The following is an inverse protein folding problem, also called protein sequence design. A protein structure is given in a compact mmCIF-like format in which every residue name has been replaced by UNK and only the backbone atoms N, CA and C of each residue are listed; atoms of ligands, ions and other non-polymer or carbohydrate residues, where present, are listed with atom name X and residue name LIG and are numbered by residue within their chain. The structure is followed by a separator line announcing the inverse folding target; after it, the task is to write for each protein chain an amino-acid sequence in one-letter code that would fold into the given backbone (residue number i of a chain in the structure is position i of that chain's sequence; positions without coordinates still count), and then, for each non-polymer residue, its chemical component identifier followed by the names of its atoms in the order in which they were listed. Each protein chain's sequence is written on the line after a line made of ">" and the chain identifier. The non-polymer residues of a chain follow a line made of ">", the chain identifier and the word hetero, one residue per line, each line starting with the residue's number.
data_IF_799281728147
#
_entry.id   IF_799281728147
#
_cell.length_a   1.000
_cell.length_b   1.000
_cell.length_c   1.000
_cell.angle_alpha   90.00
_cell.angle_beta   90.00
_cell.angle_gamma   90.00
#
_symmetry.space_group_name_H-M   'P 1'
#
loop_
_entity.id
_entity.type
_entity.pdbx_description
1 polymer ?
#
# COMPACT_ATOMS: atom_id res chain seq x y z
N UNK A 1 -12.16 73.72 -16.14
CA UNK A 1 -11.83 72.34 -16.58
C UNK A 1 -11.74 72.31 -14.95
N UNK A 2 -12.66 70.93 -14.50
CA UNK A 2 -12.39 70.23 -12.99
C UNK A 2 -12.34 68.79 -12.92
N UNK A 3 -10.97 68.73 -12.38
CA UNK A 3 -10.75 67.09 -12.58
C UNK A 3 -11.02 66.48 -11.12
N UNK A 4 -11.87 65.67 -11.33
CA UNK A 4 -12.45 65.00 -10.01
C UNK A 4 -11.29 63.05 -10.24
N UNK A 5 -10.30 63.52 -9.25
CA UNK A 5 -9.52 62.29 -9.48
C UNK A 5 -10.41 61.53 -8.34
N UNK A 6 -10.43 59.66 -9.17
CA UNK A 6 -10.41 58.75 -8.24
C UNK A 6 -9.46 58.69 -7.94
N UNK A 7 -9.67 58.21 -6.34
CA UNK A 7 -8.99 57.54 -5.87
C UNK A 7 -9.27 55.83 -5.90
N UNK A 8 -8.77 55.13 -6.82
CA UNK A 8 -8.83 53.30 -6.79
C UNK A 8 -7.75 52.98 -5.22
N UNK A 9 -8.57 52.73 -4.10
CA UNK A 9 -8.23 51.79 -3.36
C UNK A 9 -8.30 50.51 -3.70
N UNK A 10 -7.22 49.56 -4.08
CA UNK A 10 -6.86 48.43 -4.38
C UNK A 10 -6.49 48.20 -2.65
N UNK A 11 -7.79 47.32 -2.27
CA UNK A 11 -6.84 46.10 -1.19
C UNK A 11 -6.86 45.19 -1.61
N UNK A 12 -5.46 45.03 -1.39
CA UNK A 12 -4.52 43.51 -1.70
C UNK A 12 -5.11 43.33 -0.49
N UNK A 13 -6.16 42.04 -0.86
CA UNK A 13 -6.29 41.11 0.31
C UNK A 13 -4.97 40.10 -0.14
N UNK A 14 -4.18 39.77 0.73
CA UNK A 14 -3.35 38.98 1.15
C UNK A 14 -4.31 37.56 1.06
N UNK A 15 -5.01 36.80 0.48
CA UNK A 15 -5.02 35.36 0.80
C UNK A 15 -3.59 34.55 1.23
N UNK A 16 -3.54 34.80 3.08
CA UNK A 16 -2.46 33.57 3.13
C UNK A 16 -3.00 32.48 3.00
N UNK A 17 -1.93 31.86 1.81
CA UNK A 17 -2.09 30.74 1.64
C UNK A 17 -1.45 29.85 2.38
N UNK A 18 -2.37 29.18 3.59
CA UNK A 18 -2.05 28.19 5.01
C UNK A 18 -1.69 26.99 4.07
N UNK A 19 -0.06 26.54 4.13
CA UNK A 19 0.00 25.07 3.67
C UNK A 19 -1.15 24.06 4.08
N UNK A 20 -1.15 23.18 3.73
CA UNK A 20 -2.38 21.64 4.02
C UNK A 20 -1.44 21.64 5.56
N UNK A 21 -2.38 21.17 6.39
CA UNK A 21 -1.68 20.44 7.84
C UNK A 21 -0.70 19.20 7.38
N UNK A 22 0.33 18.94 7.98
CA UNK A 22 0.87 18.22 7.93
C UNK A 22 0.46 16.48 8.49
N UNK A 23 -0.14 15.83 7.41
CA UNK A 23 -1.10 14.26 8.58
C UNK A 23 -0.17 13.29 7.74
N UNK A 24 0.12 12.44 8.59
CA UNK A 24 0.69 11.53 8.98
C UNK A 24 -0.05 9.78 8.57
N UNK A 25 0.75 8.94 7.68
CA UNK A 25 0.35 7.93 7.37
C UNK A 25 0.76 6.75 8.14
N UNK A 26 0.24 5.84 8.61
CA UNK A 26 1.35 4.39 9.06
C UNK A 26 0.82 3.14 7.95
N UNK A 27 1.69 2.93 7.20
CA UNK A 27 1.86 1.76 6.63
C UNK A 27 2.03 0.40 7.49
N UNK A 28 1.70 -0.50 7.73
CA UNK A 28 1.98 -1.88 8.09
C UNK A 28 2.23 -2.74 7.03
N UNK A 29 3.06 -3.37 6.76
CA UNK A 29 3.53 -4.32 5.85
C UNK A 29 3.53 -5.63 6.39
N UNK A 30 2.22 -6.42 6.08
CA UNK A 30 2.32 -7.85 6.55
C UNK A 30 3.00 -8.76 5.39
N UNK A 31 3.71 -8.77 5.64
CA UNK A 31 5.09 -9.67 4.68
C UNK A 31 4.74 -11.34 4.66
N UNK A 32 4.83 -11.57 3.50
CA UNK A 32 4.92 -13.24 3.47
C UNK A 32 5.70 -13.69 4.16
N UNK A 33 5.01 -14.98 4.53
CA UNK A 33 6.06 -15.54 5.67
C UNK A 33 5.69 -15.21 6.80
N UNK A 34 5.29 -14.31 7.49
CA UNK A 34 5.34 -13.97 8.76
C UNK A 34 3.96 -13.86 9.46
N UNK A 35 2.79 -14.43 8.54
CA UNK A 35 1.37 -14.39 9.60
C UNK A 35 1.38 -15.27 11.09
N UNK A 36 2.72 -16.00 11.38
CA UNK A 36 2.56 -16.32 12.88
C UNK A 36 2.90 -15.22 13.70
N UNK A 37 3.16 -14.13 13.08
CA UNK A 37 3.15 -13.17 14.15
C UNK A 37 2.02 -12.10 14.44
N UNK A 38 1.08 -12.55 14.22
CA UNK A 38 -0.23 -12.00 14.63
C UNK A 38 -0.76 -11.72 16.00
N UNK A 39 0.02 -12.34 16.77
CA UNK A 39 -0.15 -11.85 18.33
C UNK A 39 1.08 -10.63 18.58
N UNK A 40 1.56 -10.48 17.90
CA UNK A 40 2.57 -9.20 17.86
C UNK A 40 1.90 -8.08 16.79
N UNK A 41 1.29 -8.15 16.01
CA UNK A 41 0.26 -7.29 14.97
C UNK A 41 -0.55 -6.66 15.93
N UNK A 42 -1.33 -7.57 16.29
CA UNK A 42 -2.55 -7.50 17.57
C UNK A 42 -1.68 -6.67 18.50
N UNK A 43 -0.81 -6.65 19.02
CA UNK A 43 -0.07 -5.59 20.63
C UNK A 43 -0.07 -4.43 19.84
N UNK A 44 0.69 -4.90 18.96
CA UNK A 44 1.02 -3.23 17.67
C UNK A 44 -0.17 -2.47 17.18
N UNK A 45 -1.55 -3.07 16.97
CA UNK A 45 -3.01 -2.62 16.37
C UNK A 45 -3.50 -2.06 17.77
N UNK A 46 -3.48 -2.60 18.92
CA UNK A 46 -4.12 -2.05 20.10
C UNK A 46 -3.01 -0.99 20.56
N UNK A 47 -1.75 -0.56 20.25
CA UNK A 47 -0.87 0.22 20.86
C UNK A 47 -1.44 1.30 20.61
N UNK A 48 -1.41 1.50 19.13
CA UNK A 48 -2.29 2.63 17.67
C UNK A 48 -3.05 2.71 18.07
N UNK A 49 -4.54 2.21 18.09
CA UNK A 49 -5.66 2.05 18.80
C UNK A 49 -5.86 3.23 20.30
N UNK A 50 -4.94 2.89 21.27
CA UNK A 50 -4.74 3.24 22.68
C UNK A 50 -4.23 4.84 22.24
N UNK A 51 -3.54 4.92 20.71
CA UNK A 51 -3.18 6.50 20.88
C UNK A 51 -3.69 6.86 20.19
N UNK A 52 -4.69 6.49 19.16
CA UNK A 52 -5.44 7.39 18.45
C UNK A 52 -5.19 7.31 17.48
N UNK A 53 -4.18 6.47 16.79
CA UNK A 53 -2.98 6.47 15.43
C UNK A 53 -3.86 5.39 14.82
N UNK A 54 -4.55 5.57 13.67
CA UNK A 54 -5.02 4.90 12.97
C UNK A 54 -3.89 4.36 11.89
N UNK A 55 -4.03 2.72 11.41
CA UNK A 55 -2.77 2.06 10.80
C UNK A 55 -3.77 2.09 9.52
N UNK A 56 -3.17 2.05 8.41
CA UNK A 56 -3.31 0.74 6.91
C UNK A 56 -2.30 -0.55 7.52
N UNK A 57 -3.05 -1.67 7.08
CA UNK A 57 -2.48 -2.92 7.24
C UNK A 57 -2.43 -3.68 6.14
N UNK A 58 -1.33 -3.31 5.53
CA UNK A 58 -1.58 -4.35 4.16
C UNK A 58 -0.71 -5.77 3.97
N UNK A 59 -1.78 -6.46 3.84
CA UNK A 59 -2.00 -7.87 3.89
C UNK A 59 -1.90 -8.77 2.99
N UNK A 60 -0.44 -9.26 2.88
CA UNK A 60 -0.04 -10.31 2.28
C UNK A 60 -1.38 -11.53 1.82
N UNK A 61 -1.09 -12.63 0.89
CA UNK A 61 -2.06 -13.70 0.74
C UNK A 61 -1.92 -14.77 1.68
N UNK A 62 -0.58 -14.70 2.38
CA UNK A 62 -0.59 -15.85 3.44
C UNK A 62 -0.84 -15.39 5.22
N UNK A 63 -1.11 -13.96 4.96
CA UNK A 63 -1.56 -13.18 6.27
C UNK A 63 -2.99 -13.58 5.60
N UNK A 64 -3.89 -12.99 5.05
CA UNK A 64 -5.27 -13.01 5.12
C UNK A 64 -5.85 -14.49 4.91
N UNK A 65 -5.35 -15.31 4.06
CA UNK A 65 -5.94 -16.96 4.71
C UNK A 65 -5.61 -17.34 5.99
N UNK A 66 -4.65 -16.85 6.76
CA UNK A 66 -4.15 -17.52 7.56
C UNK A 66 -5.50 -16.93 8.86
N UNK A 67 -5.38 -15.83 8.40
CA UNK A 67 -6.68 -15.12 9.04
C UNK A 67 -8.08 -15.06 9.23
N UNK A 68 -8.41 -15.83 8.01
CA UNK A 68 -9.96 -16.29 7.58
C UNK A 68 -10.09 -17.92 8.04
N UNK A 69 -8.77 -18.18 8.21
CA UNK A 69 -9.13 -19.85 8.68
C UNK A 69 -9.14 -19.54 10.33
N UNK A 70 -8.73 -18.78 10.87
CA UNK A 70 -8.94 -18.57 12.39
C UNK A 70 -10.32 -17.51 12.93
N UNK A 71 -11.31 -18.12 13.14
CA UNK A 71 -12.19 -16.91 13.79
C UNK A 71 -12.09 -15.86 14.53
N UNK A 72 -11.35 -16.26 15.46
CA UNK A 72 -10.54 -15.23 16.41
C UNK A 72 -9.73 -14.59 16.07
N UNK A 73 -8.71 -14.72 15.03
CA UNK A 73 -8.40 -13.86 14.43
C UNK A 73 -8.94 -12.63 13.60
N UNK A 74 -9.94 -13.76 12.55
CA UNK A 74 -11.48 -12.39 12.06
C UNK A 74 -11.63 -11.79 12.81
N UNK A 75 -12.30 -12.40 13.70
CA UNK A 75 -13.22 -11.32 15.38
C UNK A 75 -11.84 -10.11 15.60
N UNK A 76 -10.70 -10.44 15.53
CA UNK A 76 -9.76 -9.29 16.03
C UNK A 76 -9.71 -8.08 15.05
N UNK A 77 -9.69 -8.91 13.87
CA UNK A 77 -9.90 -7.88 12.77
C UNK A 77 -10.63 -6.84 12.45
N UNK A 78 -12.48 -7.56 13.04
CA UNK A 78 -13.12 -6.74 12.41
C UNK A 78 -13.22 -5.74 13.61
N UNK A 79 -12.71 -5.87 14.88
CA UNK A 79 -12.51 -5.20 16.22
C UNK A 79 -11.46 -3.82 15.82
N UNK A 80 -10.60 -4.31 14.95
CA UNK A 80 -9.60 -3.35 13.94
C UNK A 80 -10.38 -2.40 13.39
N UNK A 81 -11.01 -3.19 12.15
CA UNK A 81 -11.75 -2.21 10.94
C UNK A 81 -12.94 -1.01 11.75
N UNK A 82 -13.72 -1.70 12.70
CA UNK A 82 -14.64 -0.81 13.81
C UNK A 82 -13.83 0.00 14.09
N UNK A 83 -12.97 0.38 15.50
CA UNK A 83 -12.01 1.57 15.60
C UNK A 83 -11.60 2.48 14.46
N UNK A 84 -11.38 1.90 13.16
CA UNK A 84 -11.12 2.99 12.10
C UNK A 84 -9.56 2.25 11.38
N UNK A 85 -9.02 0.97 11.80
CA UNK A 85 -8.08 0.68 10.71
C UNK A 85 -8.05 -0.02 9.82
N UNK A 86 -6.87 0.39 8.90
CA UNK A 86 -7.70 0.08 7.45
C UNK A 86 -7.20 -1.24 6.91
N UNK A 87 -7.77 -2.30 6.22
CA UNK A 87 -7.17 -3.78 5.82
C UNK A 87 -7.32 -3.42 4.70
N UNK A 88 -5.90 -3.49 3.86
CA UNK A 88 -5.10 -2.85 2.36
C UNK A 88 -4.43 -4.41 2.18
N UNK A 89 -3.98 -4.25 0.33
CA UNK A 89 -3.39 -5.43 0.04
C UNK A 89 -2.07 -5.18 0.01
N UNK A 90 -1.10 -6.18 0.39
CA UNK A 90 -0.05 -6.16 0.20
C UNK A 90 0.47 -7.11 -0.72
N UNK A 91 1.57 -7.05 -2.30
CA UNK A 91 1.37 -8.10 -2.78
C UNK A 91 3.31 -7.39 -3.15
N UNK A 92 4.09 -9.25 -2.73
CA UNK A 92 5.38 -9.48 -3.29
C UNK A 92 4.88 -9.88 -4.87
N UNK A 93 5.15 -8.94 -5.92
CA UNK A 93 5.21 -9.99 -7.53
C UNK A 93 6.62 -10.90 -7.68
N UNK A 94 7.12 -11.69 -9.00
CA UNK A 94 7.56 -12.25 -9.60
C UNK A 94 9.15 -11.31 -9.45
N UNK A 95 9.18 -10.66 -9.17
CA UNK A 95 10.44 -9.56 -9.26
C UNK A 95 11.19 -9.29 -7.96
N UNK A 96 10.45 -10.35 -7.24
CA UNK A 96 10.56 -9.69 -5.66
C UNK A 96 11.12 -11.08 -4.90
N UNK A 97 12.02 -11.25 -4.15
CA UNK A 97 13.22 -11.57 -3.89
C UNK A 97 12.47 -12.62 -2.42
N UNK A 98 11.31 -12.05 -1.81
CA UNK A 98 10.08 -13.15 -1.12
C UNK A 98 8.74 -12.94 -2.08
N UNK A 99 8.69 -13.33 -3.22
CA UNK A 99 7.53 -13.64 -4.13
C UNK A 99 6.26 -14.81 -2.83
N UNK A 100 5.54 -13.84 -3.01
CA UNK A 100 4.27 -14.50 -2.32
C UNK A 100 3.99 -15.39 -3.55
N UNK A 101 4.20 -16.42 -4.12
CA UNK A 101 4.24 -17.55 -4.94
C UNK A 101 2.44 -17.15 -5.90
N UNK A 102 1.99 -16.12 -5.69
CA UNK A 102 0.93 -16.05 -6.73
C UNK A 102 1.09 -14.56 -7.66
N UNK A 103 0.27 -15.15 -9.08
CA UNK A 103 0.73 -14.01 -10.03
C UNK A 103 0.10 -14.22 -11.01
N UNK A 104 -0.47 -13.38 -11.64
CA UNK A 104 -0.89 -13.30 -12.93
C UNK A 104 -0.11 -13.60 -14.32
N UNK A 105 1.11 -13.55 -14.10
CA UNK A 105 2.07 -13.72 -14.84
C UNK A 105 1.84 -15.09 -15.75
N UNK A 106 2.32 -14.92 -17.02
CA UNK A 106 2.57 -17.10 -17.20
C UNK A 106 3.95 -17.12 -16.87
N UNK A 107 3.88 -18.69 -16.73
CA UNK A 107 4.34 -19.34 -16.35
C UNK A 107 6.13 -19.11 -16.70
N UNK A 108 6.20 -19.05 -17.98
CA UNK A 108 7.88 -18.72 -18.46
C UNK A 108 7.99 -17.26 -17.79
N UNK A 109 7.32 -16.43 -17.93
CA UNK A 109 7.86 -15.17 -17.00
C UNK A 109 8.29 -15.30 -16.03
N UNK A 110 7.61 -16.32 -14.99
CA UNK A 110 8.49 -16.69 -13.54
C UNK A 110 9.66 -16.91 -13.55
N UNK A 111 10.15 -17.87 -14.67
CA UNK A 111 11.86 -19.14 -14.68
C UNK A 111 12.55 -17.50 -15.04
N UNK A 112 12.04 -16.58 -15.83
CA UNK A 112 12.93 -15.25 -16.28
C UNK A 112 12.80 -14.50 -15.45
N UNK A 113 11.91 -13.77 -14.53
CA UNK A 113 12.74 -12.70 -14.01
C UNK A 113 12.58 -13.07 -12.46
N UNK A 114 12.41 -14.08 -11.58
CA UNK A 114 12.26 -14.61 -10.28
C UNK A 114 14.07 -14.26 -10.17
N UNK A 115 14.12 -13.65 -8.81
CA UNK A 115 15.73 -13.37 -8.65
C UNK A 115 16.37 -15.14 -8.25
N UNK A 116 17.35 -15.13 -8.71
CA UNK A 116 18.21 -16.51 -8.84
C UNK A 116 18.99 -16.15 -7.40
N UNK A 117 18.94 -15.35 -6.40
CA UNK A 117 19.84 -15.64 -5.29
C UNK A 117 19.79 -16.92 -4.18
N UNK A 118 20.40 -17.24 -3.80
CA UNK A 118 20.37 -17.92 -2.51
C UNK A 118 19.83 -17.50 -1.13
N UNK A 119 20.29 -16.16 -1.42
CA UNK A 119 19.21 -15.30 0.16
C UNK A 119 17.83 -15.43 -0.37
N UNK A 120 17.51 -15.08 -1.53
CA UNK A 120 15.91 -15.53 -1.78
C UNK A 120 15.01 -16.41 -2.25
N UNK A 121 14.10 -16.21 -1.06
CA UNK A 121 12.66 -17.64 -1.16
C UNK A 121 11.90 -17.00 -2.43
N UNK A 122 12.25 -17.17 -3.48
CA UNK A 122 11.90 -17.01 -4.73
C UNK A 122 10.70 -18.31 -4.87
N UNK A 123 9.57 -18.02 -4.26
CA UNK A 123 8.60 -19.02 -3.68
C UNK A 123 8.00 -20.15 -5.60
N UNK A 124 6.97 -21.12 -5.37
CA UNK A 124 6.63 -21.70 -6.53
C UNK A 124 5.32 -20.79 -7.05
N UNK A 125 4.92 -21.19 -8.20
CA UNK A 125 3.62 -20.40 -8.38
C UNK A 125 2.47 -21.47 -7.68
N UNK A 126 1.95 -20.79 -6.92
CA UNK A 126 0.48 -21.72 -6.43
C UNK A 126 -0.50 -21.17 -6.88
N UNK A 127 -0.65 -20.17 -7.72
CA UNK A 127 -2.14 -19.86 -8.06
C UNK A 127 -2.13 -18.38 -8.76
N UNK A 128 -2.79 -18.25 -9.57
CA UNK A 128 -3.23 -16.46 -9.86
C UNK A 128 -3.56 -15.75 -8.70
N UNK A 129 -3.90 -14.41 -9.23
CA UNK A 129 -3.98 -13.54 -8.06
C UNK A 129 -5.62 -13.78 -7.58
N UNK A 130 -6.62 -14.22 -8.17
CA UNK A 130 -7.95 -14.24 -8.10
C UNK A 130 -8.36 -14.95 -6.66
N UNK A 131 -7.99 -15.75 -6.18
CA UNK A 131 -8.09 -16.44 -4.67
C UNK A 131 -7.65 -15.18 -3.67
N UNK A 132 -6.58 -14.47 -3.98
CA UNK A 132 -6.35 -13.78 -2.70
C UNK A 132 -7.09 -12.63 -2.66
N UNK A 133 -7.30 -12.27 -4.09
CA UNK A 133 -8.43 -10.79 -3.88
C UNK A 133 -9.83 -11.31 -3.33
N UNK A 134 -9.92 -12.71 -3.65
CA UNK A 134 -11.60 -12.83 -3.16
C UNK A 134 -11.52 -13.01 -2.02
N UNK A 135 -10.49 -13.82 -1.66
CA UNK A 135 -10.46 -13.73 0.24
C UNK A 135 -9.92 -12.61 1.16
N UNK A 136 -9.55 -11.29 -0.09
CA UNK A 136 -9.19 -10.11 0.77
C UNK A 136 -10.69 -9.58 1.22
N UNK A 137 -11.06 -9.23 0.03
CA UNK A 137 -13.03 -9.37 -0.40
C UNK A 137 -13.28 -9.02 0.89
N UNK A 138 -13.75 -10.86 1.15
CA UNK A 138 -14.36 -11.42 2.53
C UNK A 138 -13.30 -10.63 3.86
N UNK A 139 -12.24 -10.68 4.11
CA UNK A 139 -11.49 -10.02 4.72
C UNK A 139 -11.98 -8.54 5.51
N UNK A 140 -12.34 -7.65 4.14
CA UNK A 140 -12.13 -6.19 4.16
C UNK A 140 -13.72 -6.52 4.68
N UNK A 141 -14.90 -7.23 4.33
CA UNK A 141 -16.23 -7.00 4.73
C UNK A 141 -16.60 -5.56 4.00
N UNK A 142 -17.58 -5.31 4.82
CA UNK A 142 -17.96 -3.94 4.81
C UNK A 142 -17.15 -2.47 4.50
N UNK A 143 -15.91 -3.00 5.29
CA UNK A 143 -14.92 -1.84 4.65
C UNK A 143 -14.36 -1.34 3.30
N UNK A 144 -14.02 -0.36 2.85
CA UNK A 144 -13.49 -0.47 1.84
C UNK A 144 -11.84 -0.52 1.73
N UNK A 145 -11.51 -1.54 0.87
CA UNK A 145 -10.42 -1.73 0.16
C UNK A 145 -9.75 -0.51 -1.22
N UNK A 146 -8.92 0.88 0.47
CA UNK A 146 -8.48 1.16 -0.85
C UNK A 146 -7.20 1.68 -1.02
N UNK A 147 -6.27 0.48 0.07
CA UNK A 147 -4.72 1.11 -0.54
C UNK A 147 -3.87 -0.61 -0.76
N UNK A 148 -3.51 -0.50 -1.72
CA UNK A 148 -2.69 -1.10 -2.15
C UNK A 148 -1.20 -1.11 -1.76
N UNK A 149 -0.01 -2.07 -1.15
CA UNK A 149 1.50 -1.76 -1.59
C UNK A 149 1.65 -3.22 -2.32
N UNK A 150 2.71 -2.81 -3.22
CA UNK A 150 3.48 -3.93 -4.42
C UNK A 150 4.40 -3.63 -5.20
N UNK A 151 5.26 -4.39 -4.87
CA UNK A 151 6.81 -4.24 -5.04
C UNK A 151 6.55 -5.27 -6.56
N UNK A 152 6.29 -4.95 -7.70
CA UNK A 152 6.65 -5.51 -8.93
C UNK A 152 6.47 -4.20 -9.96
N UNK A 153 7.47 -4.48 -10.99
CA UNK A 153 7.84 -3.85 -12.10
C UNK A 153 6.39 -3.39 -13.14
N UNK A 154 5.10 -4.40 -13.51
CA UNK A 154 4.36 -4.31 -14.08
C UNK A 154 3.06 -4.36 -13.24
N UNK A 155 2.76 -3.29 -11.96
CA UNK A 155 2.10 -3.85 -11.28
C UNK A 155 0.63 -4.32 -11.86
N UNK A 156 0.22 -3.45 -13.11
CA UNK A 156 -0.83 -3.60 -13.38
C UNK A 156 -1.40 -5.41 -14.05
N UNK A 157 -0.55 -6.35 -14.03
CA UNK A 157 -0.49 -7.33 -13.81
C UNK A 157 -0.96 -8.21 -13.51
N UNK A 158 -0.50 -7.88 -11.64
CA UNK A 158 -0.86 -8.61 -10.62
C UNK A 158 -2.64 -7.74 -10.05
N UNK A 159 -2.25 -6.35 -10.02
CA UNK A 159 -3.08 -5.48 -9.59
C UNK A 159 -4.57 -5.39 -9.25
N UNK A 160 -5.06 -5.38 -7.91
CA UNK A 160 -6.55 -5.32 -7.70
C UNK A 160 -7.28 -4.41 -8.08
N UNK A 161 -8.32 -4.45 -9.41
CA UNK A 161 -8.85 -3.51 -9.86
C UNK A 161 -9.72 -2.10 -8.79
N UNK A 162 -9.41 -1.13 -9.29
CA UNK A 162 -10.48 -0.11 -8.71
C UNK A 162 -9.34 0.44 -7.07
N UNK A 163 -8.63 0.26 -6.52
CA UNK A 163 -7.77 0.68 -5.12
C UNK A 163 -7.13 1.99 -5.48
N UNK A 164 -7.57 3.31 -4.98
CA UNK A 164 -7.91 4.36 -5.05
C UNK A 164 -6.13 4.75 -5.10
N UNK A 165 -5.70 4.16 -3.81
CA UNK A 165 -3.91 4.48 -3.45
C UNK A 165 -3.56 3.41 -3.59
N UNK A 166 -2.22 3.87 -4.11
CA UNK A 166 -0.78 3.10 -4.35
C UNK A 166 0.38 3.45 -2.93
N UNK A 167 0.96 2.23 -2.50
CA UNK A 167 2.13 2.77 -1.61
C UNK A 167 3.34 2.34 -2.30
N UNK A 168 4.11 2.85 -2.49
CA UNK A 168 5.68 2.31 -2.64
C UNK A 168 6.87 3.08 -1.96
N UNK A 169 7.54 3.02 -2.26
CA UNK A 169 8.96 3.72 -0.90
C UNK A 169 10.49 3.48 -1.83
N UNK A 170 11.55 4.41 -1.35
CA UNK A 170 12.50 4.09 -1.48
C UNK A 170 13.28 4.02 0.08
N UNK A 171 13.15 2.74 0.17
CA UNK A 171 13.57 2.04 1.33
C UNK A 171 14.92 2.41 2.42
N UNK A 172 15.41 3.34 1.49
CA UNK A 172 17.20 3.59 1.87
C UNK A 172 17.02 5.71 1.43
N UNK A 173 16.12 5.91 1.11
CA UNK A 173 16.04 7.79 0.97
C UNK A 173 15.13 8.39 1.70
N UNK A 174 15.61 8.91 3.42
CA UNK A 174 14.67 9.74 4.20
C UNK A 174 14.31 10.89 3.71
N UNK A 175 14.72 11.49 2.48
CA UNK A 175 13.97 12.92 1.44
C UNK A 175 12.52 12.03 0.90
N UNK A 176 12.57 10.66 1.06
CA UNK A 176 11.22 10.07 0.76
C UNK A 176 10.06 10.07 2.04
N UNK A 177 10.51 10.08 3.00
CA UNK A 177 9.72 9.78 4.09
C UNK A 177 8.72 10.73 4.05
N UNK A 178 8.84 11.68 3.08
CA UNK A 178 8.03 13.13 3.13
C UNK A 178 6.89 12.97 2.09
N UNK A 179 6.09 12.48 1.65
CA UNK A 179 5.53 12.61 0.45
C UNK A 179 4.58 13.37 0.19
N UNK A 180 4.28 14.40 -1.03
CA UNK A 180 2.56 14.59 -1.40
C UNK A 180 2.54 13.68 -2.47
N UNK A 181 0.74 13.49 -2.35
CA UNK A 181 0.43 11.80 -3.14
C UNK A 181 0.22 12.00 -4.08
N UNK A 182 0.54 11.60 -5.36
CA UNK A 182 0.70 12.31 -7.03
C UNK A 182 0.12 11.17 -7.70
N UNK A 183 -0.80 11.23 -8.76
CA UNK A 183 -1.54 10.72 -9.70
C UNK A 183 -0.55 9.94 -10.52
N UNK A 184 -0.59 8.24 -10.74
CA UNK A 184 0.73 7.64 -11.56
C UNK A 184 -0.46 6.85 -12.34
N UNK A 185 -0.23 6.63 -13.59
CA UNK A 185 -0.88 5.72 -14.52
C UNK A 185 -0.03 4.09 -14.27
N UNK A 186 -0.58 3.30 -14.62
CA UNK A 186 0.03 2.12 -14.72
C UNK A 186 -0.49 1.31 -15.97
N UNK A 187 0.51 0.61 -16.98
CA UNK A 187 0.34 0.50 -18.04
C UNK A 187 -0.50 1.44 -19.20
N UNK A 188 -0.60 0.99 -20.44
CA UNK A 188 -1.36 -0.73 -20.36
C UNK A 188 -0.08 -1.42 -20.79
N UNK A 189 0.07 -2.70 -20.14
CA UNK A 189 1.22 -3.96 -20.45
C UNK A 189 0.12 -4.59 -21.19
N UNK A 190 0.80 -5.11 -22.49
CA UNK A 190 0.85 -6.29 -23.15
C UNK A 190 1.65 -7.92 -22.83
N UNK A 191 0.50 -9.08 -22.24
CA UNK A 191 1.90 -9.90 -21.96
C UNK A 191 0.58 -11.05 -22.85
N UNK A 192 1.04 -12.25 -23.51
CA UNK A 192 0.37 -13.19 -23.97
C UNK A 192 -0.82 -12.61 -25.14
N UNK A 193 -0.99 -12.08 -25.22
CA UNK A 193 -1.89 -11.57 -26.26
C UNK A 193 -3.11 -10.59 -25.22
N UNK A 194 -2.86 -10.27 -23.85
CA UNK A 194 -3.62 -9.77 -23.23
C UNK A 194 -3.14 -8.51 -22.90
N UNK A 195 -4.02 -7.69 -22.44
CA UNK A 195 -3.67 -6.05 -22.21
C UNK A 195 -4.08 -6.03 -20.76
N UNK A 196 -3.07 -5.60 -19.73
CA UNK A 196 -3.53 -5.21 -18.70
C UNK A 196 -3.33 -3.38 -18.61
N UNK A 197 -4.51 -2.78 -17.79
CA UNK A 197 -4.38 -1.59 -17.32
C UNK A 197 -4.15 -0.64 -18.26
N UNK A 198 -4.97 0.68 -19.14
CA UNK A 198 -3.65 1.24 -17.69
C UNK A 198 -5.14 1.41 -16.86
N UNK A 199 -4.38 1.39 -15.73
CA UNK A 199 -5.11 2.24 -14.23
C UNK A 199 -4.27 3.21 -13.74
N UNK A 200 -5.00 4.37 -13.22
CA UNK A 200 -4.69 4.89 -12.24
C UNK A 200 -4.65 4.89 -10.63
N UNK A 201 -3.83 5.59 -10.08
CA UNK A 201 -3.24 5.46 -8.66
C UNK A 201 -3.02 6.57 -7.90
N UNK A 202 -3.60 6.89 -6.67
CA UNK A 202 -3.01 8.20 -6.38
C UNK A 202 -1.36 7.53 -5.41
N UNK A 203 -0.14 7.57 -5.80
CA UNK A 203 1.05 7.17 -5.26
C UNK A 203 1.42 7.90 -4.24
N UNK A 204 1.54 7.06 -2.76
CA UNK A 204 2.03 7.66 -1.92
C UNK A 204 3.38 7.00 -1.45
N UNK A 205 4.29 7.79 -1.66
CA UNK A 205 5.61 7.29 -1.04
C UNK A 205 5.89 7.66 0.17
N UNK A 206 6.28 6.12 1.35
CA UNK A 206 6.85 6.07 2.46
C UNK A 206 8.35 5.84 2.47
N UNK A 207 8.48 5.76 4.00
CA UNK A 207 9.86 5.53 4.20
C UNK A 207 10.10 4.31 5.40
N UNK A 208 11.27 3.05 4.86
CA UNK A 208 10.91 2.22 5.50
C UNK A 208 11.69 2.16 7.13
N UNK A 209 11.07 2.06 8.11
CA UNK A 209 11.37 1.97 9.44
C UNK A 209 12.08 0.32 9.73
N UNK A 210 13.01 0.16 8.83
CA UNK A 210 13.46 -1.47 9.07
C UNK A 210 14.21 -1.77 10.40
N UNK A 211 15.48 -0.68 10.43
CA UNK A 211 16.44 -0.49 11.57
C UNK A 211 15.54 1.10 12.66
N UNK A 212 15.87 0.57 13.97
CA UNK A 212 15.73 1.42 14.83
C UNK A 212 16.95 2.72 14.66
N UNK A 213 18.09 2.21 13.89
CA UNK A 213 19.77 3.04 13.51
C UNK A 213 18.91 4.34 12.79
N UNK A 214 18.30 4.03 11.80
CA UNK A 214 18.26 4.56 10.51
C UNK A 214 17.16 5.80 10.78
N UNK A 215 15.98 5.98 11.80
CA UNK A 215 15.47 6.68 11.93
C UNK A 215 15.93 8.11 12.61
N UNK A 216 17.20 8.27 13.31
CA UNK A 216 17.51 9.17 14.40
C UNK A 216 18.88 9.81 13.35
N UNK A 217 18.88 9.52 12.29
CA UNK A 217 20.56 9.62 11.52
C UNK A 217 19.81 11.07 10.73
N UNK A 218 18.73 11.70 10.91
CA UNK A 218 18.24 12.89 9.89
C UNK A 218 18.67 14.27 11.51
#
# INVERSE_FOLDING_TARGET
>A
MKHISLLFISMLFSLSLKAQPDNSFFVIHCDPGFSHLFPKLSQMVDSATAHNVPLTLEMSPQWVFSILENDAKLQKVREWQAWGHEIAAHHHGIFHCYWDSLTNYVADSIILYQPQSPACDSGVLISTMQPFWDSLDVLCGDSLLLTWGSSDNHPAIDMYPNVPYRTDGGRTDPAQAFSNPYPVTHGPTEMDGQVYGPYTTCQIDYFFIDNIGKVNAV
#
